data_IF_066935814046
#
_entry.id   IF_066935814046
#
_cell.length_a   1.000
_cell.length_b   1.000
_cell.length_c   1.000
_cell.angle_alpha   90.00
_cell.angle_beta   90.00
_cell.angle_gamma   90.00
#
_symmetry.space_group_name_H-M   'P 1'
#
loop_
_entity.id
_entity.type
_entity.pdbx_description
1 polymer ?
#
# COMPACT_ATOMS: atom_id res chain seq x y z
N UNK A 1 8.01 41.13 32.69
CA UNK A 1 6.79 41.65 31.95
C UNK A 1 6.61 40.72 30.70
N UNK A 2 6.07 39.53 30.82
CA UNK A 2 5.93 38.63 30.01
C UNK A 2 4.42 38.03 29.24
N UNK A 3 4.33 39.11 27.74
CA UNK A 3 2.81 38.14 26.87
C UNK A 3 3.36 37.09 25.99
N UNK A 4 3.09 36.21 26.57
CA UNK A 4 3.14 35.10 25.70
C UNK A 4 2.47 33.91 26.16
N UNK A 5 1.23 33.73 26.99
CA UNK A 5 1.09 32.76 28.09
C UNK A 5 -1.08 33.08 27.44
N UNK A 6 -0.99 34.07 27.27
CA UNK A 6 -2.77 34.30 26.83
C UNK A 6 -3.18 33.89 25.41
N UNK A 7 -1.88 34.24 24.42
CA UNK A 7 -2.55 33.61 23.20
C UNK A 7 -2.13 32.07 22.82
N UNK A 8 -1.26 31.12 23.62
CA UNK A 8 -1.44 29.77 23.61
C UNK A 8 -2.77 29.06 24.05
N UNK A 9 -3.21 29.64 25.20
CA UNK A 9 -4.62 29.36 25.79
C UNK A 9 -5.86 29.75 24.69
N UNK A 10 -5.71 30.51 23.90
CA UNK A 10 -6.88 30.91 23.41
C UNK A 10 -6.85 30.03 21.88
N UNK A 11 -5.83 30.16 21.27
CA UNK A 11 -5.52 28.85 19.84
C UNK A 11 -5.93 27.55 20.46
N UNK A 12 -5.74 27.27 22.11
CA UNK A 12 -5.83 25.64 22.18
C UNK A 12 -7.73 25.84 22.26
N UNK A 13 -8.06 26.69 23.30
CA UNK A 13 -9.48 26.12 22.76
C UNK A 13 -10.76 27.01 21.87
N UNK A 14 -9.88 27.11 20.66
CA UNK A 14 -10.38 27.34 19.47
C UNK A 14 -9.86 26.14 18.32
N UNK A 15 -9.31 25.42 18.76
CA UNK A 15 -8.91 23.49 18.42
C UNK A 15 -9.63 22.92 18.85
N UNK A 16 -9.89 22.92 20.11
CA UNK A 16 -10.23 21.94 20.76
C UNK A 16 -11.84 22.05 20.58
N UNK A 17 -12.33 23.59 20.51
CA UNK A 17 -14.46 23.83 19.52
C UNK A 17 -13.93 23.53 18.35
N UNK A 18 -13.15 23.60 17.65
CA UNK A 18 -13.15 22.74 15.55
C UNK A 18 -13.47 21.58 16.01
N UNK A 19 -12.63 20.56 16.59
CA UNK A 19 -12.67 19.54 17.02
C UNK A 19 -13.97 18.66 17.28
N UNK A 20 -14.65 19.47 17.87
CA UNK A 20 -16.36 19.21 18.30
C UNK A 20 -16.89 19.66 16.78
N UNK A 21 -16.46 20.24 15.39
CA UNK A 21 -17.42 20.82 14.90
C UNK A 21 -17.14 20.10 13.75
N UNK A 22 -16.63 18.62 13.85
CA UNK A 22 -16.06 17.87 12.52
C UNK A 22 -17.23 16.62 12.48
N UNK A 23 -17.76 16.45 13.03
CA UNK A 23 -18.73 15.35 13.32
C UNK A 23 -20.11 15.94 12.32
N UNK A 24 -20.32 16.30 10.58
CA UNK A 24 -21.04 16.68 9.97
C UNK A 24 -22.40 16.24 10.58
N UNK A 25 -23.31 16.77 10.67
CA UNK A 25 -24.86 15.99 11.18
C UNK A 25 -25.47 15.10 9.87
N UNK A 26 -25.09 14.18 10.69
CA UNK A 26 -25.95 13.22 8.71
C UNK A 26 -27.17 13.61 8.30
N UNK A 27 -27.29 13.61 7.22
CA UNK A 27 -28.48 13.98 6.12
C UNK A 27 -29.33 13.01 6.87
N UNK A 28 -30.69 13.62 6.71
CA UNK A 28 -31.91 12.41 7.25
C UNK A 28 -32.28 11.62 6.15
N UNK A 29 -32.03 10.11 5.97
CA UNK A 29 -32.34 9.14 5.15
C UNK A 29 -31.00 8.88 4.49
N UNK A 30 -29.39 8.65 4.84
CA UNK A 30 -28.69 8.61 4.43
C UNK A 30 -28.71 7.19 4.56
N UNK A 31 -28.21 6.30 3.13
CA UNK A 31 -28.60 4.89 3.16
C UNK A 31 -27.26 4.59 2.63
N UNK A 32 -26.25 5.20 2.39
CA UNK A 32 -24.90 4.94 1.93
C UNK A 32 -24.52 4.62 3.89
N UNK A 33 -24.84 5.41 4.80
CA UNK A 33 -24.48 4.37 6.46
C UNK A 33 -25.05 3.00 6.65
N UNK A 34 -26.58 3.00 6.14
CA UNK A 34 -26.75 1.66 6.76
C UNK A 34 -26.16 0.50 5.52
N UNK A 35 -26.22 0.63 4.23
CA UNK A 35 -25.48 0.08 3.61
C UNK A 35 -23.86 -0.22 4.05
N UNK A 36 -23.47 0.61 4.30
CA UNK A 36 -21.56 0.90 4.35
C UNK A 36 -21.51 -0.73 6.17
N UNK A 37 -22.76 -0.26 6.63
CA UNK A 37 -22.83 -0.43 8.36
C UNK A 37 -23.31 -2.49 7.76
N UNK A 38 -23.87 -2.70 6.62
CA UNK A 38 -24.30 -4.01 6.49
C UNK A 38 -22.54 -5.17 5.86
N UNK A 39 -21.99 -3.95 5.22
CA UNK A 39 -20.68 -4.91 4.65
C UNK A 39 -19.78 -4.88 6.21
N UNK A 40 -19.67 -4.15 6.96
CA UNK A 40 -18.67 -4.03 7.89
C UNK A 40 -19.55 -5.24 9.19
N UNK A 41 -20.90 -5.50 9.14
CA UNK A 41 -20.96 -6.76 10.41
C UNK A 41 -21.05 -7.95 8.73
N UNK A 42 -21.06 -8.04 7.69
CA UNK A 42 -21.08 -9.37 7.33
C UNK A 42 -19.47 -10.04 6.79
N UNK A 43 -19.01 -8.88 6.22
CA UNK A 43 -17.47 -9.14 5.98
C UNK A 43 -16.38 -8.27 6.99
N UNK A 44 -16.58 -7.87 8.07
CA UNK A 44 -15.29 -7.24 8.56
C UNK A 44 -15.20 -7.80 9.70
N UNK A 45 -16.56 -7.81 10.81
CA UNK A 45 -16.96 -8.54 12.14
C UNK A 45 -16.70 -9.79 12.46
N UNK A 46 -16.88 -11.13 11.32
CA UNK A 46 -16.27 -12.06 11.59
C UNK A 46 -14.90 -12.05 11.89
N UNK A 47 -14.05 -11.70 11.38
CA UNK A 47 -12.35 -11.72 12.16
C UNK A 47 -12.44 -10.46 13.16
N UNK A 48 -12.91 -9.48 13.04
CA UNK A 48 -12.66 -8.16 13.81
C UNK A 48 -13.52 -8.23 14.72
N UNK A 49 -13.89 -9.24 15.97
CA UNK A 49 -14.20 -9.09 17.44
C UNK A 49 -13.66 -9.59 18.14
N UNK A 50 -13.45 -9.02 19.34
CA UNK A 50 -12.73 -8.91 20.57
C UNK A 50 -12.05 -10.11 21.00
N UNK A 51 -12.75 -11.13 20.90
CA UNK A 51 -12.42 -12.72 21.33
C UNK A 51 -11.45 -13.45 20.01
N UNK A 52 -11.50 -12.51 18.54
CA UNK A 52 -11.11 -13.17 17.11
C UNK A 52 -9.38 -14.14 17.90
N UNK A 53 -9.26 -15.73 17.38
CA UNK A 53 -8.50 -15.77 17.11
C UNK A 53 -7.11 -15.16 15.94
N UNK A 54 -7.74 -14.68 15.17
CA UNK A 54 -6.75 -13.79 14.09
C UNK A 54 -5.87 -12.60 14.70
N UNK A 55 -4.72 -12.69 14.89
CA UNK A 55 -3.92 -11.56 15.53
C UNK A 55 -3.83 -10.75 14.31
N UNK A 56 -4.28 -11.06 13.27
CA UNK A 56 -4.30 -9.57 11.95
C UNK A 56 -5.41 -9.19 12.23
N UNK A 57 -6.14 -9.64 12.82
CA UNK A 57 -7.71 -8.48 12.64
C UNK A 57 -7.53 -7.99 14.19
N UNK A 58 -6.95 -8.02 14.82
CA UNK A 58 -6.68 -7.24 16.50
C UNK A 58 -6.48 -6.23 16.35
N UNK A 59 -7.29 -5.14 17.14
CA UNK A 59 -6.85 -4.03 16.84
C UNK A 59 -6.93 -3.03 18.32
N UNK A 60 -6.41 -1.69 18.47
CA UNK A 60 -6.65 -1.07 19.50
C UNK A 60 -8.32 -1.22 19.90
N UNK A 61 -8.88 -1.35 19.26
CA UNK A 61 -10.48 -1.05 19.52
C UNK A 61 -10.86 -2.27 19.72
N UNK A 62 -12.72 -2.32 20.28
CA UNK A 62 -12.63 -3.58 20.18
C UNK A 62 -13.34 -4.45 19.64
N UNK A 63 -14.04 -3.89 18.30
CA UNK A 63 -14.38 -4.50 17.33
C UNK A 63 -14.63 -3.86 15.86
N UNK A 64 -14.96 -4.35 15.02
CA UNK A 64 -15.58 -3.44 13.66
C UNK A 64 -16.88 -2.80 13.41
N UNK A 65 -17.60 -2.44 14.62
CA UNK A 65 -18.54 -1.84 14.69
C UNK A 65 -18.02 -0.76 15.62
N UNK A 66 -17.16 -0.54 16.02
CA UNK A 66 -16.55 0.61 17.01
C UNK A 66 -16.16 1.44 16.11
N UNK A 67 -17.30 2.36 15.67
CA UNK A 67 -17.09 3.24 14.29
C UNK A 67 -16.49 4.83 14.88
N UNK A 68 -16.88 5.07 16.25
CA UNK A 68 -16.09 6.05 17.09
C UNK A 68 -14.98 5.64 17.36
N UNK A 69 -14.29 4.71 17.54
CA UNK A 69 -13.06 4.42 17.50
C UNK A 69 -12.22 4.19 16.24
N UNK A 70 -12.84 3.24 15.32
CA UNK A 70 -12.36 3.40 13.68
C UNK A 70 -12.34 5.14 13.35
N UNK A 71 -13.00 5.84 13.35
CA UNK A 71 -12.86 7.15 12.57
C UNK A 71 -12.16 7.89 13.35
N UNK A 72 -11.42 7.69 14.90
CA UNK A 72 -10.63 8.34 15.50
C UNK A 72 -9.04 7.94 15.14
N UNK A 73 -9.31 6.54 14.99
CA UNK A 73 -8.02 6.17 14.78
C UNK A 73 -7.38 7.09 13.75
N UNK A 74 -6.28 7.86 13.18
CA UNK A 74 -5.27 8.88 12.61
C UNK A 74 -5.24 7.96 11.72
N UNK A 75 -5.21 8.21 10.34
CA UNK A 75 -4.47 7.34 9.07
C UNK A 75 -5.47 6.39 8.92
N UNK A 76 -6.37 6.28 9.72
CA UNK A 76 -7.15 4.65 9.34
C UNK A 76 -8.44 5.34 8.12
N UNK A 77 -9.07 6.43 8.19
CA UNK A 77 -10.14 6.80 7.71
C UNK A 77 -9.87 8.00 7.17
N UNK A 78 -10.23 9.03 5.62
CA UNK A 78 -10.22 10.06 5.68
C UNK A 78 -11.81 10.52 5.19
N UNK A 79 -12.56 10.84 5.81
CA UNK A 79 -14.13 11.56 5.81
C UNK A 79 -14.14 12.08 4.83
N UNK A 80 -14.88 11.91 3.40
CA UNK A 80 -15.23 12.72 2.41
C UNK A 80 -13.91 12.06 1.71
N UNK A 81 -13.40 11.26 1.73
CA UNK A 81 -12.39 10.36 0.42
C UNK A 81 -12.03 9.43 0.43
N UNK A 82 -12.60 8.41 -0.42
CA UNK A 82 -12.01 7.08 -0.12
C UNK A 82 -11.10 6.31 -0.57
N UNK A 83 -10.31 7.27 -1.68
CA UNK A 83 -9.44 6.90 -2.29
C UNK A 83 -8.42 7.24 -1.27
N UNK A 84 -8.31 8.21 -0.46
CA UNK A 84 -7.25 8.63 1.01
C UNK A 84 -7.51 7.50 2.14
N UNK A 85 -8.73 6.50 2.07
CA UNK A 85 -8.99 6.20 3.46
C UNK A 85 -8.37 4.44 3.36
N UNK A 86 -7.30 4.60 4.25
CA UNK A 86 -6.48 3.47 4.00
C UNK A 86 -7.41 1.72 4.52
N UNK A 87 -8.23 2.08 5.35
CA UNK A 87 -9.75 1.28 5.24
C UNK A 87 -9.80 -0.03 3.75
N UNK A 88 -10.24 1.56 2.95
CA UNK A 88 -10.31 1.31 1.84
C UNK A 88 -8.83 1.04 0.81
N UNK A 89 -8.36 1.66 0.65
CA UNK A 89 -7.13 1.11 0.26
C UNK A 89 -6.76 -0.67 0.34
N UNK A 90 -6.93 -0.88 1.37
CA UNK A 90 -6.39 -2.46 2.12
C UNK A 90 -8.19 -3.33 1.26
N UNK A 91 -8.87 -2.85 1.11
CA UNK A 91 -10.05 -3.81 0.41
C UNK A 91 -9.98 -3.87 -0.96
N UNK A 92 -9.56 -2.42 -1.37
CA UNK A 92 -8.93 -2.50 -2.95
C UNK A 92 -8.07 -3.29 -3.34
N UNK A 93 -6.50 -3.04 -3.05
CA UNK A 93 -5.75 -4.10 -3.04
C UNK A 93 -5.72 -5.59 -2.49
N UNK A 94 -7.11 -6.02 -2.22
CA UNK A 94 -7.21 -7.47 -2.09
C UNK A 94 -6.73 -7.97 -0.39
N UNK A 95 -6.29 -7.11 0.54
CA UNK A 95 -5.54 -7.15 1.42
C UNK A 95 -6.62 -7.75 2.47
N UNK A 96 -7.57 -7.04 2.13
CA UNK A 96 -8.74 -7.52 2.97
C UNK A 96 -10.40 -7.89 2.34
N UNK A 97 -11.16 -8.77 2.85
CA UNK A 97 -10.60 -9.98 3.60
C UNK A 97 -10.03 -10.88 2.83
N UNK A 98 -8.91 -11.66 4.14
CA UNK A 98 -7.68 -12.26 3.75
C UNK A 98 -8.66 -13.57 2.44
N UNK A 99 -7.85 -13.84 1.88
CA UNK A 99 -7.98 -14.90 0.88
C UNK A 99 -8.52 -16.29 1.23
N UNK A 100 -8.48 -16.84 1.91
CA UNK A 100 -8.74 -17.64 2.42
C UNK A 100 -10.04 -17.66 3.11
N UNK A 101 -10.48 -16.48 3.28
CA UNK A 101 -12.26 -16.03 3.49
C UNK A 101 -13.58 -16.79 2.55
N UNK A 102 -14.09 -17.55 2.93
CA UNK A 102 -15.29 -18.16 1.91
C UNK A 102 -16.23 -17.49 2.38
N UNK A 103 -16.62 -15.70 3.43
CA UNK A 103 -17.98 -15.14 3.54
C UNK A 103 -18.47 -16.19 4.32
N UNK A 104 -19.92 -15.38 4.92
CA UNK A 104 -20.35 -16.04 5.85
C UNK A 104 -21.28 -17.29 5.22
N UNK A 105 -21.74 -17.21 4.09
CA UNK A 105 -22.05 -17.87 3.34
C UNK A 105 -21.36 -18.84 2.20
N UNK A 106 -20.42 -19.12 2.01
CA UNK A 106 -19.52 -19.62 0.82
C UNK A 106 -19.31 -18.62 -0.42
N UNK A 107 -19.72 -17.73 -0.52
CA UNK A 107 -19.62 -16.70 -1.64
C UNK A 107 -18.30 -15.87 -2.19
N UNK A 108 -17.10 -16.70 -1.38
CA UNK A 108 -15.86 -16.09 -1.55
C UNK A 108 -14.82 -15.09 -0.95
N UNK A 109 -13.81 -14.93 -1.46
CA UNK A 109 -12.45 -14.01 -0.71
C UNK A 109 -12.64 -12.16 -1.13
N UNK A 110 -13.80 -12.04 -1.68
CA UNK A 110 -13.84 -10.44 -2.00
C UNK A 110 -15.24 -9.53 -1.53
N UNK A 111 -14.99 -8.76 -1.07
CA UNK A 111 -16.44 -8.13 -1.45
C UNK A 111 -17.04 -7.75 -2.56
N UNK A 112 -17.98 -8.01 -2.98
CA UNK A 112 -19.07 -7.51 -4.10
C UNK A 112 -18.48 -6.33 -4.33
N UNK A 113 -18.95 -6.35 -5.92
CA UNK A 113 -18.68 -4.45 -6.68
C UNK A 113 -20.09 -3.93 -5.65
N UNK A 114 -21.04 -4.12 -5.08
CA UNK A 114 -21.37 -3.80 -4.54
C UNK A 114 -21.60 -3.15 -2.98
N UNK A 115 -20.73 -4.48 -3.02
CA UNK A 115 -20.40 -4.13 -1.19
C UNK A 115 -19.42 -2.96 -1.09
N UNK A 116 -18.37 -2.87 -2.05
CA UNK A 116 -17.36 -2.36 -2.58
C UNK A 116 -17.42 -0.66 -2.47
N UNK A 117 -18.87 -0.73 -3.37
CA UNK A 117 -19.23 0.78 -3.67
C UNK A 117 -20.11 1.06 -2.70
N UNK A 118 -20.80 0.41 -1.65
CA UNK A 118 -21.64 0.83 -0.52
C UNK A 118 -19.89 1.53 0.26
N UNK A 119 -19.34 0.37 0.50
CA UNK A 119 -18.27 1.04 1.92
C UNK A 119 -17.61 2.60 0.91
N UNK A 120 -17.33 2.65 -0.33
CA UNK A 120 -16.97 3.88 -1.21
C UNK A 120 -17.61 5.21 -0.64
N UNK A 121 -19.21 4.92 -1.41
CA UNK A 121 -20.30 5.75 -0.98
C UNK A 121 -19.99 5.98 0.39
N UNK A 122 -20.14 5.45 1.45
CA UNK A 122 -20.25 5.92 2.71
C UNK A 122 -19.32 7.09 3.18
N UNK A 123 -18.01 6.45 2.72
CA UNK A 123 -16.44 7.43 2.75
C UNK A 123 -16.84 8.54 2.60
N UNK A 124 -16.82 8.85 1.09
CA UNK A 124 -16.72 9.94 0.14
C UNK A 124 -18.38 10.56 0.71
N UNK A 125 -19.67 9.68 0.95
CA UNK A 125 -20.32 10.49 2.04
C UNK A 125 -19.81 11.41 3.21
N UNK A 126 -18.58 10.97 3.75
CA UNK A 126 -18.13 11.73 4.98
C UNK A 126 -18.05 10.95 6.31
N UNK A 127 -18.22 9.68 5.93
CA UNK A 127 -18.12 8.54 6.95
C UNK A 127 -19.14 8.41 8.12
N UNK A 128 -20.40 8.96 7.93
CA UNK A 128 -21.32 9.05 8.76
C UNK A 128 -21.45 8.48 9.98
N UNK A 129 -21.51 8.60 10.82
CA UNK A 129 -22.35 7.83 12.19
C UNK A 129 -23.20 7.30 12.24
N UNK A 130 -23.64 6.15 12.15
CA UNK A 130 -25.13 5.20 12.66
C UNK A 130 -25.90 5.77 13.30
N UNK A 131 -27.32 6.01 13.53
CA UNK A 131 -27.99 5.83 14.62
C UNK A 131 -28.03 5.06 15.52
N UNK A 132 -28.54 5.41 17.00
CA UNK A 132 -28.32 4.44 17.95
C UNK A 132 -29.50 2.97 17.40
N UNK A 133 -30.33 3.19 16.95
CA UNK A 133 -31.47 1.92 16.22
C UNK A 133 -31.07 1.25 14.93
N UNK A 134 -30.16 1.75 13.97
CA UNK A 134 -29.20 1.46 12.89
C UNK A 134 -28.18 0.18 13.49
N UNK A 135 -27.50 0.81 14.56
CA UNK A 135 -25.50 0.18 15.39
C UNK A 135 -26.53 -0.65 16.17
N UNK A 136 -28.32 -0.82 17.00
CA UNK A 136 -28.62 -1.52 17.46
C UNK A 136 -28.92 -2.93 16.65
N UNK A 137 -29.48 -2.57 15.40
CA UNK A 137 -29.99 -3.95 14.57
C UNK A 137 -28.53 -4.70 13.74
N UNK A 138 -27.54 -3.70 13.62
CA UNK A 138 -26.26 -3.94 13.22
C UNK A 138 -25.89 -4.56 14.05
N UNK A 139 -25.53 -4.77 15.55
CA UNK A 139 -25.09 -5.57 16.29
C UNK A 139 -26.11 -7.01 16.64
N UNK A 140 -27.22 -6.96 16.33
CA UNK A 140 -27.92 -8.00 16.67
C UNK A 140 -27.49 -8.96 15.39
N UNK A 141 -27.61 -8.51 14.53
CA UNK A 141 -27.19 -9.55 12.84
C UNK A 141 -25.50 -9.29 13.28
N UNK A 142 -24.58 -8.73 13.76
CA UNK A 142 -23.45 -9.68 14.12
C UNK A 142 -23.28 -10.47 15.31
N UNK A 143 -23.99 -10.71 16.56
CA UNK A 143 -24.07 -11.58 17.32
C UNK A 143 -24.93 -12.85 16.39
N UNK A 144 -25.62 -12.44 15.07
CA UNK A 144 -26.24 -13.68 14.50
C UNK A 144 -25.19 -14.32 13.65
N UNK A 145 -24.19 -13.42 13.10
CA UNK A 145 -22.66 -13.93 12.42
C UNK A 145 -22.08 -14.46 12.83
N UNK A 146 -21.38 -13.70 13.99
CA UNK A 146 -20.54 -14.45 14.90
C UNK A 146 -20.92 -15.81 15.27
N UNK A 147 -22.10 -16.24 15.80
CA UNK A 147 -22.28 -17.32 16.24
C UNK A 147 -22.30 -18.55 15.23
N UNK A 148 -22.76 -18.09 13.63
CA UNK A 148 -22.57 -18.82 12.26
C UNK A 148 -20.80 -19.43 12.22
N UNK A 149 -19.89 -17.82 12.56
CA UNK A 149 -18.50 -18.30 12.43
C UNK A 149 -18.25 -18.81 13.32
N UNK A 150 -18.06 -18.75 15.01
CA UNK A 150 -17.76 -19.71 15.70
C UNK A 150 -18.46 -21.50 15.91
N UNK A 151 -19.44 -21.28 15.50
CA UNK A 151 -20.04 -22.89 14.61
C UNK A 151 -19.46 -23.54 14.25
N UNK A 152 -18.86 -22.70 12.38
CA UNK A 152 -18.42 -22.94 11.90
C UNK A 152 -16.88 -23.24 11.99
N UNK A 153 -15.97 -22.92 13.25
CA UNK A 153 -15.17 -22.92 14.28
C UNK A 153 -15.09 -24.38 14.75
N UNK A 154 -15.91 -24.30 15.72
CA UNK A 154 -15.91 -25.50 16.66
C UNK A 154 -15.92 -26.73 16.20
N UNK A 155 -16.77 -26.70 14.82
CA UNK A 155 -17.74 -28.13 14.19
C UNK A 155 -15.97 -28.95 14.15
N UNK A 156 -16.31 -30.29 14.42
CA UNK A 156 -14.77 -30.99 13.74
C UNK A 156 -15.49 -31.03 12.61
N UNK A 157 -14.37 -31.04 11.51
CA UNK A 157 -14.05 -31.57 10.21
C UNK A 157 -14.89 -32.53 9.83
N UNK A 158 -16.16 -32.27 9.51
CA UNK A 158 -17.27 -33.53 9.16
C UNK A 158 -16.59 -34.33 7.92
N UNK A 159 -16.28 -35.25 7.72
CA UNK A 159 -15.93 -36.15 6.99
C UNK A 159 -17.13 -36.33 5.87
N UNK A 160 -17.41 -35.42 5.29
CA UNK A 160 -18.66 -35.48 4.14
C UNK A 160 -18.68 -36.79 3.40
N UNK A 161 -19.24 -37.64 3.62
CA UNK A 161 -19.92 -38.46 3.01
C UNK A 161 -20.55 -37.65 1.99
N UNK A 162 -19.94 -37.74 0.42
CA UNK A 162 -20.20 -37.15 -0.62
C UNK A 162 -21.64 -37.46 -1.12
N UNK A 163 -23.04 -37.01 -1.15
CA UNK A 163 -23.67 -37.37 -2.00
C UNK A 163 -23.30 -36.85 -3.58
N UNK A 164 -23.05 -37.43 -4.70
CA UNK A 164 -22.22 -36.58 -5.69
C UNK A 164 -23.13 -35.89 -6.42
N UNK A 165 -23.27 -34.39 -5.79
CA UNK A 165 -23.59 -33.14 -7.09
C UNK A 165 -22.16 -33.27 -7.54
N UNK A 166 -22.57 -33.14 -9.27
CA UNK A 166 -21.47 -32.89 -10.20
C UNK A 166 -21.41 -31.45 -9.56
N UNK A 167 -20.78 -30.58 -9.42
CA UNK A 167 -20.60 -28.97 -9.60
C UNK A 167 -19.62 -28.12 -8.62
N UNK A 168 -18.50 -28.06 -9.19
CA UNK A 168 -17.29 -27.73 -8.80
C UNK A 168 -16.19 -27.95 -7.40
N UNK A 169 -15.27 -28.99 -7.23
CA UNK A 169 -14.28 -28.84 -6.18
C UNK A 169 -14.14 -27.93 -5.77
N UNK A 170 -13.35 -27.58 -4.25
CA UNK A 170 -13.20 -26.85 -3.76
C UNK A 170 -11.17 -25.83 -4.89
N UNK A 171 -10.94 -25.32 -4.91
CA UNK A 171 -9.86 -24.92 -5.58
C UNK A 171 -8.91 -25.31 -4.90
N UNK A 172 -7.90 -26.13 -5.76
CA UNK A 172 -6.74 -27.10 -4.95
C UNK A 172 -5.83 -25.94 -4.31
N UNK A 173 -5.30 -25.97 -3.51
CA UNK A 173 -4.01 -25.10 -2.86
C UNK A 173 -3.61 -24.46 -3.81
N UNK A 174 -2.55 -23.36 -4.13
CA UNK A 174 -2.09 -22.45 -5.32
C UNK A 174 -0.57 -23.46 -5.47
N UNK A 175 -0.69 -24.03 -6.68
CA UNK A 175 0.80 -24.92 -7.27
C UNK A 175 1.56 -23.88 -6.73
N UNK A 176 2.85 -24.58 -6.30
CA UNK A 176 4.08 -23.92 -5.70
C UNK A 176 4.87 -23.33 -7.00
N UNK A 177 4.09 -23.04 -7.97
CA UNK A 177 4.54 -22.56 -9.31
C UNK A 177 3.76 -21.03 -8.67
N UNK A 178 2.01 -20.91 -8.64
CA UNK A 178 1.49 -19.76 -8.10
C UNK A 178 1.85 -19.37 -6.73
N UNK A 179 2.36 -19.73 -5.73
CA UNK A 179 3.03 -19.23 -4.54
C UNK A 179 4.60 -18.42 -4.85
N UNK A 180 5.23 -18.87 -5.83
CA UNK A 180 6.76 -18.01 -6.25
C UNK A 180 5.91 -16.94 -6.84
N UNK A 181 5.01 -17.01 -7.67
CA UNK A 181 4.71 -15.64 -8.13
C UNK A 181 3.96 -14.38 -7.64
N UNK A 182 3.45 -15.07 -6.64
CA UNK A 182 2.45 -14.08 -5.59
C UNK A 182 3.76 -13.25 -4.74
N UNK A 183 4.85 -14.11 -4.17
CA UNK A 183 6.28 -13.77 -3.62
C UNK A 183 6.48 -13.04 -4.59
N UNK A 184 7.12 -12.81 -5.87
CA UNK A 184 7.26 -12.06 -6.55
C UNK A 184 6.89 -10.71 -6.94
N UNK A 185 5.30 -10.95 -6.86
CA UNK A 185 4.72 -9.87 -6.73
C UNK A 185 5.01 -8.71 -5.48
N UNK A 186 4.60 -9.44 -4.38
CA UNK A 186 5.01 -8.68 -3.18
C UNK A 186 6.15 -8.20 -2.92
N UNK A 187 7.60 -8.65 -3.51
CA UNK A 187 8.65 -8.49 -3.26
C UNK A 187 9.76 -7.56 -4.63
N UNK A 188 8.66 -7.10 -5.60
CA UNK A 188 8.89 -6.21 -6.47
C UNK A 188 9.38 -4.49 -5.83
N UNK A 189 8.51 -4.12 -4.82
CA UNK A 189 8.26 -3.15 -3.84
C UNK A 189 10.28 -3.35 -3.20
N UNK A 190 10.39 -4.46 -2.72
CA UNK A 190 11.48 -4.60 -1.83
C UNK A 190 12.54 -4.48 -2.84
N UNK A 191 12.61 -5.36 -4.16
CA UNK A 191 13.73 -5.60 -4.88
C UNK A 191 14.03 -4.36 -5.61
N UNK A 192 13.25 -3.68 -5.95
CA UNK A 192 13.40 -1.95 -6.21
C UNK A 192 14.46 -0.59 -5.50
N UNK A 193 14.12 -1.23 -4.17
CA UNK A 193 15.20 -0.24 -3.15
C UNK A 193 16.37 -0.75 -3.33
N UNK A 194 17.27 -1.91 -4.18
CA UNK A 194 18.56 -1.98 -3.52
C UNK A 194 19.24 -1.15 -4.59
N UNK A 195 18.90 -1.09 -6.53
CA UNK A 195 19.25 -0.67 -7.48
C UNK A 195 19.27 0.92 -7.04
N UNK A 196 17.97 1.57 -6.59
CA UNK A 196 17.62 2.76 -6.07
C UNK A 196 18.48 3.15 -5.22
N UNK A 197 18.87 3.00 -3.45
CA UNK A 197 20.01 2.92 -2.79
C UNK A 197 21.25 3.18 -3.42
N UNK A 198 21.65 2.43 -4.45
CA UNK A 198 22.73 2.21 -5.16
C UNK A 198 23.23 3.35 -5.96
N UNK A 199 22.33 3.49 -6.45
CA UNK A 199 22.44 5.11 -7.63
C UNK A 199 22.77 6.07 -7.01
N UNK A 200 21.74 6.06 -5.47
CA UNK A 200 21.63 7.67 -5.38
C UNK A 200 22.55 7.53 -4.01
N UNK A 201 23.38 6.10 -3.90
CA UNK A 201 24.98 6.26 -3.19
C UNK A 201 26.15 6.40 -4.15
N UNK A 202 26.14 6.16 -5.18
CA UNK A 202 27.19 6.86 -6.12
C UNK A 202 26.72 7.79 -6.30
N UNK A 203 25.40 8.74 -6.87
CA UNK A 203 25.83 9.94 -6.83
C UNK A 203 25.64 11.13 -5.92
N UNK A 204 25.67 10.68 -4.49
CA UNK A 204 26.46 11.23 -3.24
C UNK A 204 27.52 11.32 -3.43
N UNK A 205 28.28 9.95 -3.48
CA UNK A 205 29.79 10.09 -3.58
C UNK A 205 30.53 10.97 -4.94
N UNK A 206 29.97 10.70 -5.81
CA UNK A 206 29.94 11.69 -6.93
C UNK A 206 30.27 13.37 -6.41
N UNK A 207 28.98 13.51 -6.02
CA UNK A 207 28.74 15.09 -5.34
C UNK A 207 30.17 15.46 -3.95
N UNK A 208 30.17 14.48 -3.59
CA UNK A 208 31.11 15.21 -2.35
C UNK A 208 32.16 15.10 -2.85
N UNK A 209 32.86 13.80 -4.18
CA UNK A 209 34.00 14.15 -5.02
C UNK A 209 33.76 15.52 -5.71
N UNK A 210 32.63 16.05 -6.31
CA UNK A 210 32.76 17.49 -6.75
C UNK A 210 32.88 18.33 -6.41
N UNK A 211 32.35 17.97 -4.72
CA UNK A 211 32.81 19.45 -3.92
C UNK A 211 33.96 19.19 -2.96
N UNK A 212 35.24 18.40 -3.62
CA UNK A 212 36.46 18.67 -2.88
C UNK A 212 36.29 17.75 -1.72
N UNK A 213 35.26 17.05 -1.10
CA UNK A 213 34.73 16.24 0.38
C UNK A 213 35.62 15.13 0.19
N UNK A 214 36.25 14.72 1.21
CA UNK A 214 36.66 12.94 1.26
C UNK A 214 37.25 12.64 -0.33
N UNK A 215 38.05 13.60 -0.85
CA UNK A 215 39.36 12.94 -1.87
C UNK A 215 40.41 11.66 -1.96
N UNK A 216 40.15 11.48 -0.41
CA UNK A 216 40.41 10.03 0.15
C UNK A 216 40.65 8.79 -0.69
N UNK A 217 41.06 7.45 -0.87
CA UNK A 217 41.05 6.48 -1.39
C UNK A 217 40.05 6.01 -1.33
N UNK A 218 39.00 6.50 -0.13
CA UNK A 218 37.99 5.49 0.33
C UNK A 218 36.83 6.03 -0.83
N UNK A 219 36.49 7.21 -0.99
CA UNK A 219 35.07 7.78 -1.69
C UNK A 219 35.15 7.56 -2.83
N UNK A 220 35.99 6.96 -4.41
CA UNK A 220 36.09 6.86 -5.63
C UNK A 220 35.89 5.17 -5.28
N UNK A 221 36.23 4.78 -4.73
CA UNK A 221 36.05 2.96 -4.26
C UNK A 221 34.87 2.41 -3.69
N UNK A 222 34.11 3.80 -2.97
CA UNK A 222 32.64 3.69 -2.50
C UNK A 222 31.88 3.93 -3.77
N UNK A 223 32.02 5.21 -4.41
CA UNK A 223 30.92 5.44 -5.82
C UNK A 223 31.28 4.36 -6.48
N UNK A 224 32.70 3.25 -6.76
CA UNK A 224 32.31 2.27 -7.90
C UNK A 224 31.86 1.14 -7.32
N UNK A 225 32.01 0.64 -5.62
CA UNK A 225 31.36 -0.09 -5.44
C UNK A 225 29.65 0.14 -5.41
N UNK A 226 29.20 1.11 -5.52
CA UNK A 226 27.66 1.14 -5.69
C UNK A 226 26.95 0.93 -7.31
N UNK A 227 28.34 1.55 -7.90
CA UNK A 227 27.87 1.57 -9.48
C UNK A 227 27.92 0.16 -9.63
N UNK A 228 28.76 -0.76 -9.24
CA UNK A 228 28.53 -2.23 -9.10
C UNK A 228 26.99 -2.75 -8.92
N UNK A 229 26.57 -2.34 -7.40
CA UNK A 229 25.46 -2.97 -6.77
C UNK A 229 24.81 -2.77 -7.65
N UNK A 230 24.68 -1.11 -7.76
CA UNK A 230 23.20 -0.73 -8.38
C UNK A 230 23.08 -1.82 -9.86
N UNK A 231 24.16 -1.65 -10.73
CA UNK A 231 24.22 -2.23 -12.03
C UNK A 231 23.34 -4.23 -11.70
N UNK A 232 24.05 -4.73 -10.82
CA UNK A 232 23.87 -6.17 -10.79
C UNK A 232 22.25 -6.16 -10.03
N UNK A 233 21.95 -5.51 -9.47
CA UNK A 233 20.65 -5.33 -8.49
C UNK A 233 19.38 -4.72 -9.56
N UNK A 234 19.62 -4.03 -10.62
CA UNK A 234 18.90 -3.40 -11.57
C UNK A 234 18.04 -4.74 -12.42
N UNK A 235 18.70 -5.83 -12.81
CA UNK A 235 18.60 -6.81 -13.41
C UNK A 235 17.54 -7.75 -13.17
N UNK A 236 17.42 -7.94 -11.83
CA UNK A 236 16.33 -8.33 -11.14
C UNK A 236 14.89 -7.93 -10.76
N UNK A 237 15.65 -6.18 -10.66
CA UNK A 237 14.35 -5.09 -9.99
C UNK A 237 13.50 -5.42 -11.58
N UNK A 238 14.47 -5.49 -12.70
CA UNK A 238 13.39 -5.40 -13.81
C UNK A 238 12.49 -6.12 -14.09
N UNK A 239 13.35 -7.25 -14.18
CA UNK A 239 12.82 -8.86 -14.21
C UNK A 239 11.24 -9.22 -13.67
N UNK A 240 11.22 -9.12 -12.19
CA UNK A 240 10.40 -8.82 -11.87
C UNK A 240 9.79 -8.09 -12.11
N UNK A 241 9.62 -6.92 -11.98
CA UNK A 241 8.67 -5.45 -12.04
C UNK A 241 8.20 -6.06 -13.48
N UNK A 242 8.71 -6.81 -14.77
CA UNK A 242 8.09 -6.84 -15.71
C UNK A 242 6.83 -8.14 -15.52
N UNK A 243 7.53 -9.08 -14.66
CA UNK A 243 6.43 -10.24 -14.83
C UNK A 243 5.11 -9.56 -13.93
N UNK A 244 5.30 -8.75 -12.59
CA UNK A 244 4.13 -8.56 -12.00
C UNK A 244 3.29 -7.30 -12.75
N UNK A 245 4.23 -6.12 -13.83
CA UNK A 245 3.52 -5.73 -14.24
C UNK A 245 2.44 -6.60 -15.30
N UNK A 246 2.65 -7.81 -15.96
CA UNK A 246 1.72 -8.88 -16.75
C UNK A 246 0.39 -8.48 -15.68
N UNK A 247 -0.10 -8.41 -14.64
CA UNK A 247 -1.16 -8.60 -14.02
C UNK A 247 -2.56 -7.34 -13.90
N UNK A 248 -1.62 -6.13 -14.00
CA UNK A 248 -2.15 -4.70 -13.97
C UNK A 248 -2.79 -4.14 -15.22
N UNK A 249 -4.16 -3.96 -14.73
CA UNK A 249 -4.92 -3.31 -16.00
C UNK A 249 -4.76 -1.88 -15.81
N UNK A 250 -4.02 -0.96 -15.58
CA UNK A 250 -3.96 0.26 -15.82
C UNK A 250 -2.64 0.74 -17.05
N UNK A 251 -3.34 0.79 -18.66
CA UNK A 251 -2.86 0.76 -19.87
C UNK A 251 -1.74 1.80 -19.83
N UNK A 252 -2.00 3.00 -19.62
CA UNK A 252 -1.32 4.46 -19.60
C UNK A 252 0.43 4.49 -18.70
N UNK A 253 -0.09 4.53 -17.71
CA UNK A 253 0.59 5.06 -16.05
C UNK A 253 1.83 3.65 -16.31
N UNK A 254 1.13 2.52 -16.49
CA UNK A 254 1.88 0.81 -16.48
C UNK A 254 2.89 1.11 -17.28
N UNK A 255 2.48 1.47 -18.61
CA UNK A 255 3.29 1.36 -19.61
C UNK A 255 4.75 2.61 -19.38
N UNK A 256 3.95 3.48 -19.02
CA UNK A 256 5.17 4.89 -18.38
C UNK A 256 5.99 4.10 -17.57
N UNK A 257 5.50 3.77 -16.77
CA UNK A 257 6.86 3.37 -15.28
C UNK A 257 7.77 2.24 -15.75
N UNK A 258 6.51 1.22 -16.66
CA UNK A 258 7.53 -0.26 -17.08
C UNK A 258 8.60 0.15 -18.04
N UNK A 259 8.68 1.10 -18.75
CA UNK A 259 9.62 1.60 -19.81
C UNK A 259 10.86 2.26 -19.16
N UNK A 260 10.42 3.10 -18.42
CA UNK A 260 11.06 4.31 -17.30
C UNK A 260 12.15 3.77 -16.26
N UNK A 261 11.08 1.91 -15.78
CA UNK A 261 12.15 1.41 -14.98
C UNK A 261 13.07 0.71 -15.92
N UNK A 262 12.75 -0.34 -17.15
CA UNK A 262 13.97 -0.58 -18.14
C UNK A 262 14.77 0.33 -18.42
N UNK A 263 14.28 1.18 -18.58
CA UNK A 263 15.61 2.20 -18.91
C UNK A 263 16.26 2.51 -18.52
N UNK A 264 15.91 2.90 -16.70
CA UNK A 264 16.73 3.04 -15.51
C UNK A 264 17.76 1.93 -15.40
N UNK A 265 17.39 0.78 -15.78
CA UNK A 265 17.65 -0.77 -15.31
C UNK A 265 19.30 -0.67 -15.92
N UNK A 266 19.24 -0.49 -17.16
CA UNK A 266 19.74 -0.09 -18.60
C UNK A 266 20.89 0.98 -18.08
N UNK A 267 20.18 1.76 -17.57
CA UNK A 267 21.32 3.16 -17.19
C UNK A 267 21.99 3.27 -16.60
N UNK A 268 21.88 2.17 -15.28
CA UNK A 268 22.39 1.70 -14.30
C UNK A 268 24.03 0.48 -14.92
N UNK A 269 23.79 0.13 -15.90
CA UNK A 269 25.15 -1.30 -16.62
C UNK A 269 25.94 0.37 -17.39
N UNK A 270 25.07 0.94 -18.08
CA UNK A 270 25.71 2.07 -18.97
C UNK A 270 26.77 3.09 -17.81
N UNK A 271 26.08 3.26 -17.06
CA UNK A 271 27.18 4.16 -16.00
C UNK A 271 28.26 3.76 -15.03
N UNK A 272 28.10 1.81 -15.29
CA UNK A 272 28.97 1.21 -14.78
C UNK A 272 30.33 1.48 -15.78
N UNK A 273 29.54 1.06 -16.96
CA UNK A 273 30.54 1.18 -18.41
C UNK A 273 31.34 1.90 -18.57
N UNK A 274 30.81 3.35 -18.29
CA UNK A 274 31.08 4.21 -18.64
C UNK A 274 32.40 5.01 -17.59
N UNK A 275 31.96 4.47 -16.78
CA UNK A 275 33.02 5.17 -15.18
C UNK A 275 34.10 4.26 -15.06
N UNK A 276 33.55 3.16 -15.98
CA UNK A 276 34.93 2.00 -15.83
C UNK A 276 36.05 2.20 -16.84
N UNK A 277 35.69 2.81 -17.94
CA UNK A 277 36.21 3.12 -19.10
C UNK A 277 36.65 4.34 -18.58
N UNK A 278 36.64 5.62 -17.97
CA UNK A 278 37.03 6.78 -17.54
C UNK A 278 38.17 6.46 -16.85
N UNK A 279 38.23 5.49 -16.02
CA UNK A 279 38.95 5.19 -14.58
C UNK A 279 40.05 4.15 -15.60
N UNK A 280 40.20 3.58 -16.78
CA UNK A 280 41.30 3.98 -17.78
C UNK A 280 41.99 4.99 -18.40
N UNK A 281 41.44 5.53 -18.46
CA UNK A 281 41.92 7.12 -19.29
C UNK A 281 42.91 8.07 -18.38
N UNK A 282 43.64 9.41 -18.87
CA UNK A 282 44.30 9.87 -18.40
C UNK A 282 43.43 10.82 -17.90
N UNK A 283 43.39 11.82 -16.40
CA UNK A 283 43.14 12.41 -15.94
C UNK A 283 42.62 13.77 -16.49
N UNK A 284 42.37 13.82 -17.98
CA UNK A 284 41.72 14.67 -19.01
C UNK A 284 41.29 14.60 -19.90
N UNK A 285 40.59 13.20 -19.36
CA UNK A 285 39.68 12.69 -20.19
C UNK A 285 38.38 13.33 -20.54
N UNK A 286 37.76 13.34 -21.21
CA UNK A 286 36.49 13.72 -21.51
C UNK A 286 35.44 12.75 -20.84
N UNK A 287 35.81 11.07 -20.64
CA UNK A 287 34.94 10.14 -20.20
C UNK A 287 34.35 10.53 -18.70
N UNK A 288 35.50 11.22 -17.80
CA UNK A 288 34.85 12.19 -16.83
C UNK A 288 33.93 12.50 -16.19
N UNK A 289 34.22 13.67 -17.21
CA UNK A 289 32.61 14.59 -17.09
C UNK A 289 31.51 13.63 -17.63
N UNK A 290 31.56 12.82 -18.67
CA UNK A 290 30.54 12.14 -18.90
C UNK A 290 30.25 10.97 -17.82
N UNK A 291 30.91 10.47 -17.41
CA UNK A 291 30.59 9.34 -16.19
C UNK A 291 29.94 10.25 -14.89
N UNK A 292 30.29 11.54 -14.79
CA UNK A 292 29.66 12.25 -13.51
C UNK A 292 28.29 13.04 -14.46
N UNK A 293 27.58 12.93 -14.99
CA UNK A 293 26.51 13.57 -15.76
C UNK A 293 25.69 12.61 -15.90
N UNK A 294 26.17 10.81 -16.34
CA UNK A 294 25.11 10.26 -16.85
C UNK A 294 24.74 9.10 -14.93
N UNK A 295 25.53 10.08 -13.74
CA UNK A 295 25.19 9.66 -12.79
C UNK A 295 24.18 9.89 -11.78
N UNK A 296 24.10 11.08 -12.52
CA UNK A 296 22.91 12.15 -12.02
C UNK A 296 21.70 12.24 -12.98
N UNK A 297 21.81 11.45 -14.30
CA UNK A 297 20.86 11.59 -14.96
C UNK A 297 20.21 10.60 -14.78
N UNK A 298 21.20 9.22 -14.34
CA UNK A 298 19.99 8.02 -14.19
C UNK A 298 19.23 8.05 -12.74
N UNK A 299 20.21 8.96 -11.62
CA UNK A 299 19.36 9.29 -10.56
C UNK A 299 18.07 9.76 -10.61
N UNK A 300 18.35 10.86 -11.45
CA UNK A 300 16.68 11.41 -11.79
C UNK A 300 16.27 10.84 -12.29
N UNK A 301 16.51 10.26 -13.69
CA UNK A 301 15.05 8.88 -14.06
C UNK A 301 14.51 8.07 -13.17
N UNK A 302 15.32 7.72 -12.46
CA UNK A 302 15.30 6.75 -10.99
C UNK A 302 13.91 7.08 -10.59
N UNK A 303 13.91 8.62 -9.96
CA UNK A 303 13.69 9.62 -8.95
C UNK A 303 12.02 9.76 -10.01
N UNK A 304 12.05 9.97 -11.13
CA UNK A 304 10.76 10.29 -12.16
C UNK A 304 10.17 8.90 -12.37
N UNK A 305 10.80 7.32 -12.20
CA UNK A 305 10.22 5.75 -12.49
C UNK A 305 9.73 5.92 -11.10
N UNK A 306 9.67 6.34 -9.85
CA UNK A 306 9.68 6.48 -9.07
C UNK A 306 8.27 6.94 -8.54
N UNK A 307 8.72 8.33 -9.27
CA UNK A 307 7.28 9.17 -9.19
C UNK A 307 5.83 8.33 -9.94
N UNK A 308 6.28 7.83 -11.36
CA UNK A 308 5.20 7.27 -11.94
C UNK A 308 4.65 5.45 -10.91
N UNK A 309 6.27 4.92 -10.27
CA UNK A 309 5.70 3.79 -9.20
C UNK A 309 4.50 4.59 -8.35
N UNK A 310 4.70 5.67 -7.50
CA UNK A 310 3.50 5.62 -6.74
C UNK A 310 1.98 6.66 -7.42
N UNK A 311 2.40 7.24 -8.32
CA UNK A 311 0.91 7.10 -9.02
C UNK A 311 -0.12 5.41 -9.02
N UNK A 312 0.87 4.56 -9.63
CA UNK A 312 0.24 3.04 -9.82
C UNK A 312 -0.29 2.73 -8.76
N UNK A 313 0.09 3.21 -7.55
CA UNK A 313 0.34 2.21 -5.88
C UNK A 313 -1.11 3.57 -5.25
N UNK A 314 -0.41 4.75 -5.56
CA UNK A 314 -1.91 5.70 -4.50
C UNK A 314 -2.68 6.31 -5.63
N UNK A 315 -2.70 6.15 -6.67
CA UNK A 315 -3.49 6.84 -7.76
C UNK A 315 -2.68 8.44 -8.09
N UNK A 316 -3.69 8.81 -8.89
CA UNK A 316 -3.25 10.33 -9.63
C UNK A 316 -3.51 11.31 -9.05
N UNK A 317 -4.27 11.46 -7.69
CA UNK A 317 -4.92 12.33 -6.95
C UNK A 317 -3.64 12.65 -5.56
N UNK A 318 -3.07 11.58 -5.29
CA UNK A 318 -1.85 11.37 -4.24
C UNK A 318 -1.08 12.94 -4.38
N UNK A 319 -0.88 13.42 -6.02
CA UNK A 319 0.03 14.56 -6.01
C UNK A 319 -0.58 15.86 -5.97
N UNK A 320 -1.79 15.93 -5.70
CA UNK A 320 -2.61 17.10 -6.19
C UNK A 320 -3.20 17.74 -4.45
N UNK A 321 -2.40 18.65 -4.63
CA UNK A 321 -2.43 19.90 -3.14
C UNK A 321 -2.77 20.94 -3.56
#
# INVERSE_FOLDING_TARGET
>A
MRPSLFLILAAGLAWALQAEAGVETRPAGDETTSAALEVLVDTCLPCHYPESSDKKAVRDWPDALDLPATLAAEDFVTPGDAEDSLVFLMVLDGDMPPEDWAGVDGSGPSLSEEQTEALRSWLDAGAHLPTAEELSAARRRGEQVLARVLAAESAEPQEVQGDETPGEDPPAPPSFGARVWRLMGHSHASVVHFPIAFIYGAALAELLLLLGIGASWALPQARRFCLYLAAISSIPAAGVGWIVGESVRAETTLTQHRWLGVGSALMCIVCLWVSERSARGDTSNPWSRTATWLIFLTAALVAITGHWGGVLTFGEAYFEF
#
